data_IF_112233199013
#
_entry.id   IF_112233199013
#
_cell.length_a   1.000
_cell.length_b   1.000
_cell.length_c   1.000
_cell.angle_alpha   90.00
_cell.angle_beta   90.00
_cell.angle_gamma   90.00
#
_symmetry.space_group_name_H-M   'P 1'
#
loop_
_entity.id
_entity.type
_entity.pdbx_description
1 polymer ?
#
# COMPACT_ATOMS: atom_id res chain seq x y z
N UNK A 1 -76.47 -32.02 -19.14
CA UNK A 1 -76.58 -31.21 -19.26
C UNK A 1 -75.96 -30.24 -18.38
N UNK A 2 -74.50 -29.43 -18.08
CA UNK A 2 -73.43 -28.59 -17.78
C UNK A 2 -73.87 -28.03 -16.31
N UNK A 3 -73.06 -27.25 -15.83
CA UNK A 3 -71.71 -26.60 -16.56
C UNK A 3 -70.28 -26.65 -15.80
N UNK A 4 -69.77 -25.96 -16.34
CA UNK A 4 -68.24 -25.82 -17.11
C UNK A 4 -67.84 -25.10 -15.93
N UNK A 5 -66.47 -25.83 -14.89
CA UNK A 5 -65.42 -25.41 -14.61
C UNK A 5 -65.11 -23.81 -15.03
N UNK A 6 -65.01 -22.95 -14.57
CA UNK A 6 -64.28 -21.25 -15.03
C UNK A 6 -62.86 -21.96 -14.56
N UNK A 7 -61.69 -20.73 -15.65
CA UNK A 7 -60.72 -20.78 -15.28
C UNK A 7 -59.90 -20.20 -13.71
N UNK A 8 -59.51 -20.91 -12.82
CA UNK A 8 -58.82 -20.21 -11.91
C UNK A 8 -57.37 -19.35 -12.53
N UNK A 9 -57.80 -18.29 -12.99
CA UNK A 9 -56.72 -17.12 -13.12
C UNK A 9 -55.02 -17.43 -12.21
N UNK A 10 -54.59 -18.24 -12.39
CA UNK A 10 -53.33 -17.89 -11.57
C UNK A 10 -52.58 -16.37 -11.85
N UNK A 11 -52.83 -15.91 -11.16
CA UNK A 11 -51.98 -14.18 -11.24
C UNK A 11 -50.63 -14.67 -10.42
N UNK A 12 -49.50 -14.58 -10.88
CA UNK A 12 -48.23 -14.91 -10.79
C UNK A 12 -47.47 -13.37 -10.52
N UNK A 13 -47.83 -13.32 -9.47
CA UNK A 13 -47.55 -11.94 -8.14
C UNK A 13 -46.40 -12.43 -7.66
N UNK A 14 -44.98 -12.75 -8.52
CA UNK A 14 -43.93 -12.71 -8.26
C UNK A 14 -43.08 -11.07 -8.15
N UNK A 15 -43.32 -10.97 -6.47
CA UNK A 15 -42.73 -10.01 -5.85
C UNK A 15 -41.30 -10.00 -6.12
N UNK A 16 -40.38 -8.98 -6.95
CA UNK A 16 -39.24 -8.67 -7.21
C UNK A 16 -39.34 -8.05 -5.86
N UNK A 17 -38.42 -8.92 -4.74
CA UNK A 17 -37.70 -8.09 -3.82
C UNK A 17 -36.46 -7.47 -4.29
N UNK A 18 -36.96 -6.39 -4.33
CA UNK A 18 -35.36 -5.37 -4.70
C UNK A 18 -34.61 -5.10 -3.12
N UNK A 19 -34.34 -6.34 -2.88
CA UNK A 19 -32.76 -6.04 -1.85
C UNK A 19 -31.81 -5.29 -2.77
N UNK A 20 -31.42 -4.33 -1.79
CA UNK A 20 -30.46 -3.48 -2.30
C UNK A 20 -29.82 -3.83 -2.15
N UNK A 21 -28.60 -4.24 -3.36
CA UNK A 21 -27.56 -5.01 -3.61
C UNK A 21 -26.94 -3.73 -2.52
N UNK A 22 -26.43 -3.68 -1.47
CA UNK A 22 -25.25 -3.45 -0.86
C UNK A 22 -24.19 -3.33 -1.65
N UNK A 23 -23.38 -2.30 -2.00
CA UNK A 23 -22.56 -2.47 -3.10
C UNK A 23 -21.33 -2.38 -2.46
N UNK A 24 -20.80 -4.14 -2.22
CA UNK A 24 -19.79 -4.23 -1.82
C UNK A 24 -18.47 -3.57 -2.50
N UNK A 25 -17.67 -2.73 -1.25
CA UNK A 25 -17.12 -1.15 -1.68
C UNK A 25 -15.77 -2.94 -2.39
N UNK A 26 -15.51 -2.66 -3.89
CA UNK A 26 -14.30 -2.90 -4.65
C UNK A 26 -13.48 -2.68 -4.09
N UNK A 27 -12.78 -4.47 -3.36
CA UNK A 27 -11.22 -3.83 -2.95
C UNK A 27 -10.42 -3.23 -3.58
N UNK A 28 -9.52 -2.77 -2.87
CA UNK A 28 -8.53 -1.53 -3.03
C UNK A 28 -7.29 -1.91 -2.27
N UNK A 29 -6.00 -2.27 -3.10
CA UNK A 29 -4.69 -3.45 -3.17
C UNK A 29 -5.18 -4.12 -3.42
N UNK A 30 -4.82 -5.23 -3.82
CA UNK A 30 -5.06 -6.43 -4.77
C UNK A 30 -5.87 -7.41 -3.51
N UNK A 31 -7.49 -7.41 -3.15
CA UNK A 31 -8.05 -7.63 -2.22
C UNK A 31 -7.44 -7.13 -0.72
N UNK A 32 -6.90 -5.83 -0.70
CA UNK A 32 -7.15 -5.10 0.38
C UNK A 32 -8.63 -4.43 0.35
N UNK A 33 -8.66 -3.17 1.78
CA UNK A 33 -9.40 -2.07 2.50
C UNK A 33 -9.17 -1.08 2.20
N UNK A 34 -9.54 -0.19 2.15
CA UNK A 34 -9.48 1.50 2.74
C UNK A 34 -9.15 1.33 4.01
N UNK A 35 -7.79 1.71 4.42
CA UNK A 35 -7.08 1.98 5.77
C UNK A 35 -8.34 3.03 6.46
N UNK A 36 -8.36 3.09 7.60
CA UNK A 36 -9.33 4.07 8.35
C UNK A 36 -8.02 5.60 8.21
N UNK A 37 -8.35 6.79 7.83
CA UNK A 37 -8.10 7.97 7.69
C UNK A 37 -7.33 8.04 9.12
N UNK A 38 -5.98 8.88 8.69
CA UNK A 38 -4.75 9.26 9.46
C UNK A 38 -4.24 7.96 10.60
N UNK A 39 -4.85 7.13 10.31
CA UNK A 39 -4.38 5.51 11.17
C UNK A 39 -2.95 5.01 11.13
N UNK A 40 -2.26 5.68 10.42
CA UNK A 40 -1.23 5.43 9.74
C UNK A 40 -0.46 6.42 9.27
N UNK A 41 0.29 7.49 10.75
CA UNK A 41 0.39 8.75 10.77
C UNK A 41 1.89 8.81 9.91
N UNK A 42 2.64 8.01 9.75
CA UNK A 42 3.73 7.76 9.22
C UNK A 42 4.16 8.05 8.12
N UNK A 43 2.61 7.39 7.18
CA UNK A 43 2.80 6.81 5.92
C UNK A 43 3.02 8.36 5.16
N UNK A 44 3.73 8.25 4.29
CA UNK A 44 4.84 9.45 3.00
C UNK A 44 4.44 9.04 1.58
N UNK A 45 3.66 9.69 1.01
CA UNK A 45 3.40 9.44 -0.69
C UNK A 45 4.60 10.06 -1.13
N UNK A 46 5.40 9.34 -1.97
CA UNK A 46 6.48 10.33 -2.88
C UNK A 46 5.50 10.86 -4.09
N UNK A 47 6.01 11.74 -4.59
CA UNK A 47 5.68 12.74 -5.68
C UNK A 47 6.50 13.16 -6.49
N UNK A 48 6.42 12.80 -7.94
CA UNK A 48 7.36 13.49 -8.93
C UNK A 48 5.68 14.23 -9.62
N UNK A 49 6.34 15.41 -9.72
CA UNK A 49 5.39 16.54 -10.32
C UNK A 49 4.16 16.32 -10.40
N UNK A 50 3.63 16.22 -8.57
CA UNK A 50 2.39 16.29 -8.04
C UNK A 50 1.49 15.05 -8.08
N UNK A 51 2.54 13.76 -8.92
CA UNK A 51 1.78 12.29 -9.00
C UNK A 51 2.51 11.24 -8.17
N UNK A 52 1.73 10.91 -6.93
CA UNK A 52 2.38 9.98 -6.51
C UNK A 52 2.81 8.72 -7.42
N UNK A 53 4.36 8.55 -7.11
CA UNK A 53 5.26 7.16 -7.15
C UNK A 53 5.40 5.98 -6.91
N UNK A 54 5.78 6.16 -5.53
CA UNK A 54 6.21 5.67 -4.06
C UNK A 54 5.26 6.13 -3.22
N UNK A 55 5.33 4.55 -1.93
CA UNK A 55 5.07 4.57 -0.63
C UNK A 55 6.61 5.46 -0.10
N UNK A 56 6.60 5.83 1.43
CA UNK A 56 7.46 5.68 2.14
C UNK A 56 7.09 6.15 3.70
N UNK A 57 7.63 6.17 4.33
CA UNK A 57 7.47 6.66 5.81
C UNK A 57 8.45 7.31 6.72
N UNK A 58 8.19 8.09 7.73
CA UNK A 58 8.68 9.12 8.49
C UNK A 58 9.46 8.37 9.20
N UNK A 59 10.92 8.73 9.54
CA UNK A 59 11.77 7.46 10.32
C UNK A 59 12.14 8.56 11.33
N UNK A 60 12.02 9.74 11.26
CA UNK A 60 12.74 11.14 11.54
C UNK A 60 12.03 12.46 11.31
N UNK A 61 12.06 13.51 12.03
CA UNK A 61 11.47 15.04 11.83
C UNK A 61 11.85 15.11 10.33
N UNK A 62 12.84 15.19 9.64
CA UNK A 62 13.39 15.60 8.67
C UNK A 62 13.71 14.40 7.44
N UNK A 63 13.42 13.15 8.08
CA UNK A 63 14.00 11.99 7.16
C UNK A 63 12.98 10.88 7.00
N UNK A 64 12.98 10.70 5.92
CA UNK A 64 11.56 9.94 4.95
C UNK A 64 12.62 8.15 4.77
N UNK A 65 12.01 7.06 5.05
CA UNK A 65 12.62 6.13 4.21
C UNK A 65 11.79 5.72 3.02
N UNK A 66 12.64 5.47 2.20
CA UNK A 66 11.73 4.30 1.06
C UNK A 66 12.56 3.51 0.29
N UNK A 67 12.42 3.47 -1.39
CA UNK A 67 13.12 2.53 -1.58
C UNK A 67 13.90 3.12 -2.96
N UNK A 68 15.19 2.84 -3.19
CA UNK A 68 15.72 3.64 -4.20
C UNK A 68 15.31 3.54 -5.15
N UNK A 69 14.91 2.56 -6.02
CA UNK A 69 14.14 1.97 -7.22
C UNK A 69 13.26 3.28 -7.55
N UNK A 70 12.35 3.44 -6.76
CA UNK A 70 11.94 5.00 -6.94
C UNK A 70 11.95 6.50 -7.59
N UNK A 71 13.58 6.58 -7.44
CA UNK A 71 14.50 7.29 -8.31
C UNK A 71 14.53 7.69 -9.37
N UNK A 72 14.64 6.24 -10.04
CA UNK A 72 15.16 5.86 -11.31
C UNK A 72 14.33 6.86 -12.97
N UNK A 73 13.66 7.30 -12.45
CA UNK A 73 12.53 8.67 -13.59
C UNK A 73 12.06 9.64 -13.09
N UNK A 74 13.27 9.89 -11.90
CA UNK A 74 13.06 11.85 -11.50
C UNK A 74 13.77 12.93 -12.41
N UNK A 75 14.11 12.38 -13.78
CA UNK A 75 15.05 13.59 -14.56
C UNK A 75 14.41 14.55 -14.67
N UNK A 76 14.43 15.81 -14.43
CA UNK A 76 13.78 17.22 -14.90
C UNK A 76 12.34 17.33 -14.09
N UNK A 77 12.24 16.27 -13.01
CA UNK A 77 10.45 16.18 -11.98
C UNK A 77 10.96 17.13 -11.41
N UNK A 78 10.01 17.54 -10.63
CA UNK A 78 9.58 17.78 -9.13
C UNK A 78 9.55 16.42 -8.25
N UNK A 79 10.71 16.42 -7.06
CA UNK A 79 10.37 15.52 -6.37
C UNK A 79 10.00 15.81 -5.05
N UNK A 80 9.40 15.61 -4.28
CA UNK A 80 8.13 15.51 -3.13
C UNK A 80 8.38 14.83 -2.37
N UNK A 81 7.81 15.11 -1.18
CA UNK A 81 6.78 13.98 -0.26
C UNK A 81 5.52 14.60 0.64
N UNK A 82 4.28 13.82 0.21
CA UNK A 82 3.44 13.93 0.74
C UNK A 82 3.16 13.65 1.97
N UNK A 83 2.96 14.03 3.46
CA UNK A 83 2.86 14.00 4.76
C UNK A 83 1.16 14.44 4.98
N UNK A 84 0.86 13.03 6.25
CA UNK A 84 -0.41 13.76 6.63
C UNK A 84 -2.02 13.21 5.78
N UNK A 85 -1.53 12.91 5.11
CA UNK A 85 -2.45 12.59 3.71
C UNK A 85 -3.01 11.24 3.79
N UNK A 86 -4.52 11.02 3.99
CA UNK A 86 -5.70 9.67 3.73
C UNK A 86 -5.55 9.99 1.74
N UNK A 87 -6.25 10.89 1.84
CA UNK A 87 -6.77 11.23 0.30
C UNK A 87 -5.50 12.16 -0.05
N UNK A 88 -5.01 11.29 -1.47
CA UNK A 88 -4.08 12.30 -2.50
C UNK A 88 -4.47 13.54 -2.99
N UNK A 89 -6.00 13.60 -3.29
CA UNK A 89 -6.54 14.88 -4.04
C UNK A 89 -6.97 15.89 -2.77
N UNK A 90 -8.08 15.23 -2.06
CA UNK A 90 -8.98 16.01 -0.91
C UNK A 90 -8.62 16.81 -0.28
N UNK A 91 -8.86 18.15 -0.14
CA UNK A 91 -7.86 18.78 1.17
C UNK A 91 -8.35 18.03 2.58
N UNK A 92 -7.13 18.51 3.60
CA UNK A 92 -6.93 17.48 4.66
C UNK A 92 -6.47 18.31 5.92
N UNK A 93 -6.60 18.70 7.15
CA UNK A 93 -5.85 19.58 7.86
C UNK A 93 -4.54 19.99 8.08
N UNK A 94 -3.90 18.67 7.90
CA UNK A 94 -2.81 18.07 8.41
C UNK A 94 -1.54 17.80 7.27
N UNK A 95 -2.58 17.69 5.94
CA UNK A 95 -1.90 17.33 4.82
C UNK A 95 -0.74 18.35 4.41
N UNK A 96 0.34 17.81 3.90
CA UNK A 96 1.45 19.00 4.01
C UNK A 96 2.62 18.51 2.62
N UNK A 97 2.59 18.93 1.74
CA UNK A 97 3.42 18.88 0.55
C UNK A 97 5.14 19.37 1.17
N UNK A 98 5.58 18.65 1.68
CA UNK A 98 7.24 18.94 1.69
C UNK A 98 8.44 18.70 0.54
N UNK A 99 9.24 19.66 0.32
CA UNK A 99 10.66 19.88 -0.68
C UNK A 99 11.31 18.68 -0.11
N UNK A 100 12.15 17.86 -0.90
CA UNK A 100 13.43 17.22 -0.94
C UNK A 100 14.47 17.84 -1.33
N UNK A 101 15.48 18.25 0.05
CA UNK A 101 16.70 18.36 0.35
C UNK A 101 17.71 17.75 -0.69
N UNK A 102 17.70 17.00 -0.47
CA UNK A 102 18.55 15.56 -0.39
C UNK A 102 18.38 14.33 -0.92
N UNK A 103 19.08 13.11 -1.68
CA UNK A 103 18.60 12.11 -1.94
C UNK A 103 19.66 10.98 -1.55
N UNK A 104 19.36 9.80 -0.90
CA UNK A 104 20.78 9.05 -0.20
C UNK A 104 20.00 7.84 -0.81
N UNK A 105 20.39 7.18 -1.85
CA UNK A 105 20.46 5.80 -2.33
C UNK A 105 21.17 4.85 -1.35
N UNK A 106 21.03 3.81 -1.19
CA UNK A 106 21.73 2.93 -0.58
C UNK A 106 23.03 3.15 -0.75
N UNK A 107 24.54 3.02 -0.84
CA UNK A 107 25.72 2.43 -1.65
C UNK A 107 25.42 1.21 -2.80
N UNK A 108 25.05 0.55 -2.17
CA UNK A 108 24.95 -1.32 -2.67
C UNK A 108 24.01 -1.39 -3.52
N UNK A 109 22.51 -0.28 -3.09
CA UNK A 109 21.66 -0.19 -4.31
C UNK A 109 22.27 -0.19 -6.08
N UNK A 110 21.28 -1.09 -7.14
CA UNK A 110 21.45 -1.24 -8.03
C UNK A 110 20.47 -1.70 -8.99
N UNK A 111 20.13 -0.50 -10.24
CA UNK A 111 19.04 -0.51 -10.90
C UNK A 111 18.91 -1.67 -11.21
N UNK A 112 19.55 -2.79 -11.60
CA UNK A 112 19.49 -4.01 -12.19
C UNK A 112 19.36 -5.06 -11.64
N UNK A 113 18.94 -4.92 -9.69
CA UNK A 113 18.70 -6.04 -9.28
C UNK A 113 18.13 -5.51 -7.70
N UNK A 114 17.48 -6.06 -6.92
CA UNK A 114 16.70 -5.58 -5.71
C UNK A 114 17.64 -5.61 -4.89
N UNK A 115 18.56 -5.94 -5.04
CA UNK A 115 19.73 -5.68 -3.16
C UNK A 115 19.95 -4.43 -2.84
N UNK A 116 19.60 -4.39 -1.42
CA UNK A 116 19.81 -2.61 -0.76
C UNK A 116 19.20 -2.00 -1.03
N UNK A 117 18.04 -2.26 -1.77
CA UNK A 117 17.14 -1.21 -2.64
C UNK A 117 16.11 -0.18 -0.90
N UNK A 118 17.20 0.22 -0.68
CA UNK A 118 16.97 1.49 0.19
C UNK A 118 17.45 3.13 -0.07
N UNK A 119 16.22 3.91 0.41
CA UNK A 119 16.48 5.31 0.15
C UNK A 119 16.05 6.32 1.57
N UNK A 120 17.19 6.92 1.57
CA UNK A 120 16.84 8.00 2.70
C UNK A 120 16.70 9.54 2.06
N UNK A 121 15.12 10.11 2.35
CA UNK A 121 14.87 11.10 1.66
C UNK A 121 15.41 12.50 3.16
N UNK A 122 15.85 13.42 2.84
CA UNK A 122 15.81 14.65 3.83
C UNK A 122 14.99 15.64 3.33
N UNK A 123 14.24 15.60 4.28
CA UNK A 123 13.37 17.03 3.92
C UNK A 123 14.14 18.10 4.21
N UNK A 124 12.78 19.67 3.25
CA UNK A 124 14.19 20.67 3.01
C UNK A 124 13.90 21.49 4.50
N UNK A 125 12.03 21.37 5.19
CA UNK A 125 12.67 21.52 6.67
C UNK A 125 11.93 20.59 7.32
N UNK A 126 11.84 20.70 9.08
CA UNK A 126 11.12 19.43 9.66
C UNK A 126 9.77 19.23 9.90
N UNK A 127 9.53 18.12 9.17
CA UNK A 127 7.76 17.51 9.65
C UNK A 127 7.31 18.16 10.90
N UNK A 128 6.25 18.91 10.72
CA UNK A 128 5.23 19.24 11.95
C UNK A 128 4.47 18.06 12.29
N UNK A 129 5.30 17.43 13.61
CA UNK A 129 4.55 16.16 14.18
C UNK A 129 3.36 16.81 14.94
N UNK A 130 2.58 15.99 14.53
CA UNK A 130 0.89 16.17 15.15
C UNK A 130 -0.34 14.83 14.97
N UNK A 131 -1.30 14.29 14.90
CA UNK A 131 -2.01 12.95 15.08
C UNK A 131 -1.92 13.00 14.37
N UNK A 132 -2.12 13.00 13.25
CA UNK A 132 -1.68 12.54 11.61
C UNK A 132 -0.35 12.67 10.96
N UNK A 133 0.85 12.80 12.05
CA UNK A 133 1.92 12.91 10.69
C UNK A 133 2.59 12.59 12.61
N UNK A 134 3.59 11.50 12.40
CA UNK A 134 4.51 10.73 13.45
C UNK A 134 5.44 10.38 12.73
N UNK A 135 6.59 9.75 13.80
CA UNK A 135 7.91 9.20 13.07
C UNK A 135 7.37 7.73 13.36
N UNK A 136 7.65 6.62 12.70
CA UNK A 136 7.39 5.35 12.72
C UNK A 136 9.05 4.95 13.65
N UNK A 137 9.17 3.89 14.88
CA UNK A 137 10.47 3.52 14.96
C UNK A 137 10.55 2.33 14.36
N UNK A 138 11.23 2.16 13.60
CA UNK A 138 11.90 0.48 13.17
C UNK A 138 12.48 -0.52 13.95
N UNK A 139 12.65 -1.91 13.39
CA UNK A 139 13.61 -2.69 14.16
C UNK A 139 14.75 -2.42 14.04
N UNK A 140 15.46 -2.73 15.06
CA UNK A 140 17.06 -2.79 15.40
C UNK A 140 17.29 -4.10 15.42
N UNK A 141 16.69 -4.93 15.89
CA UNK A 141 16.99 -6.13 16.38
C UNK A 141 17.05 -6.95 14.87
N UNK A 142 18.24 -7.40 14.87
CA UNK A 142 18.51 -8.85 13.15
C UNK A 142 17.87 -10.07 13.68
N UNK A 143 16.80 -9.73 13.59
CA UNK A 143 16.07 -11.13 13.72
C UNK A 143 14.73 -11.40 12.45
N UNK A 144 15.04 -12.34 12.01
CA UNK A 144 13.53 -12.56 11.41
C UNK A 144 12.33 -13.08 11.52
N UNK A 145 11.32 -12.35 11.63
CA UNK A 145 10.10 -12.43 11.52
C UNK A 145 9.38 -13.83 11.32
N UNK A 146 9.23 -14.63 12.54
CA UNK A 146 8.46 -15.83 12.31
C UNK A 146 7.47 -16.06 11.20
N UNK A 147 7.75 -16.95 9.98
CA UNK A 147 6.80 -17.43 9.50
C UNK A 147 5.42 -17.58 10.06
N UNK A 148 4.30 -17.08 9.11
CA UNK A 148 2.58 -16.65 9.38
C UNK A 148 2.71 -15.58 10.24
N UNK A 149 3.53 -15.19 10.72
CA UNK A 149 3.19 -13.56 11.31
C UNK A 149 2.27 -12.53 10.23
N UNK A 150 1.16 -12.38 10.76
CA UNK A 150 0.37 -11.19 10.19
C UNK A 150 0.98 -10.15 9.79
N UNK A 151 1.50 -9.69 9.28
CA UNK A 151 2.13 -7.73 8.95
C UNK A 151 0.97 -7.02 8.14
N UNK A 152 0.99 -6.23 7.90
CA UNK A 152 -0.10 -4.84 7.38
C UNK A 152 0.81 -4.43 7.08
N UNK A 153 0.77 -4.50 5.63
CA UNK A 153 1.16 -3.24 4.06
C UNK A 153 -0.04 -2.33 4.42
N UNK A 154 -0.09 -0.77 3.79
CA UNK A 154 -0.36 0.24 3.62
C UNK A 154 0.04 0.89 2.26
N UNK A 155 -0.43 1.63 1.68
CA UNK A 155 -0.21 2.16 -0.27
C UNK A 155 -1.48 3.05 -0.65
N UNK A 156 -0.56 3.78 -1.82
CA UNK A 156 -1.95 4.33 -2.49
C UNK A 156 -0.99 3.42 -4.07
N UNK A 157 -0.43 2.04 -4.11
CA UNK A 157 -0.21 1.72 -5.25
C UNK A 157 -1.73 0.86 -6.06
N UNK A 158 -1.55 0.75 -7.07
CA UNK A 158 -2.61 -0.14 -7.97
C UNK A 158 -3.11 -1.46 -7.29
N UNK A 159 -4.58 -1.19 -7.63
CA UNK A 159 -5.55 -1.48 -6.95
C UNK A 159 -6.22 -3.26 -7.37
N UNK A 160 -5.96 -3.44 -8.80
CA UNK A 160 -6.71 -4.40 -9.87
C UNK A 160 -5.34 -4.45 -10.57
N UNK A 161 -5.73 -5.05 -11.67
CA UNK A 161 -5.28 -5.92 -13.14
C UNK A 161 -5.56 -4.12 -13.66
N UNK A 162 -5.86 -3.71 -13.88
CA UNK A 162 -6.44 -2.69 -14.57
C UNK A 162 -5.15 -1.18 -14.51
N UNK A 163 -4.95 -1.46 -13.59
CA UNK A 163 -3.17 -0.35 -13.31
C UNK A 163 -4.23 0.55 -12.56
N UNK A 164 -5.76 0.87 -12.02
CA UNK A 164 -5.79 1.96 -11.37
C UNK A 164 -5.53 2.29 -10.11
N UNK A 165 -5.22 3.13 -9.86
CA UNK A 165 -4.16 3.30 -8.32
C UNK A 165 -5.97 4.25 -7.49
N UNK A 166 -5.76 4.32 -6.40
CA UNK A 166 -6.66 4.41 -5.39
C UNK A 166 -6.94 6.05 -4.67
N UNK A 167 -7.30 6.91 -4.75
CA UNK A 167 -7.30 7.90 -4.04
C UNK A 167 -6.82 8.31 -2.58
N UNK A 168 -7.91 7.32 -2.13
CA UNK A 168 -7.52 6.94 -0.73
C UNK A 168 -5.88 6.07 -0.15
N UNK A 169 -5.64 6.14 0.69
CA UNK A 169 -4.82 5.21 1.36
C UNK A 169 -5.59 3.57 1.80
N UNK A 170 -4.91 2.63 1.19
CA UNK A 170 -5.41 0.89 1.25
C UNK A 170 -4.28 0.75 2.03
N UNK A 171 -4.75 -0.64 2.87
CA UNK A 171 -4.34 -1.52 3.51
C UNK A 171 -4.29 -3.13 3.07
N UNK A 172 -3.64 -3.87 3.80
CA UNK A 172 -3.58 -5.09 3.45
C UNK A 172 -2.69 -6.24 4.14
N UNK A 173 -3.33 -7.11 5.13
CA UNK A 173 -2.68 -7.60 6.13
C UNK A 173 -2.30 -9.07 5.03
N UNK A 174 -0.94 -9.56 5.27
CA UNK A 174 -0.08 -10.83 4.69
C UNK A 174 0.32 -11.29 5.79
N UNK A 175 0.28 -12.93 5.85
CA UNK A 175 1.48 -13.82 6.84
C UNK A 175 2.66 -13.41 6.17
N UNK A 176 3.97 -13.16 6.45
CA UNK A 176 5.37 -13.90 6.57
C UNK A 176 5.61 -15.33 6.32
N UNK A 177 6.55 -15.67 4.79
CA UNK A 177 7.03 -16.44 4.56
C UNK A 177 8.08 -16.96 5.15
N UNK A 178 8.48 -18.43 5.29
CA UNK A 178 10.14 -18.13 5.16
C UNK A 178 11.12 -18.00 4.04
N UNK A 179 12.58 -17.49 4.16
CA UNK A 179 13.14 -17.19 3.15
C UNK A 179 13.76 -18.96 2.60
N UNK A 180 13.46 -19.95 2.86
CA UNK A 180 13.79 -21.18 2.35
C UNK A 180 12.35 -21.44 1.91
N UNK A 181 11.30 -20.80 1.70
CA UNK A 181 9.93 -21.26 1.23
C UNK A 181 10.27 -20.13 0.08
N UNK A 182 10.40 -19.18 -0.11
CA UNK A 182 10.29 -17.94 -0.64
C UNK A 182 11.77 -18.17 -1.53
N UNK A 183 12.69 -19.11 -1.47
CA UNK A 183 14.22 -19.23 -2.63
C UNK A 183 13.38 -20.35 -2.70
N UNK A 184 12.65 -20.82 -2.57
CA UNK A 184 12.62 -22.80 -3.60
C UNK A 184 12.57 -22.14 -5.31
N UNK A 185 13.23 -23.19 -6.39
CA UNK A 185 13.33 -22.97 -6.95
C UNK A 185 12.13 -22.39 -8.42
N UNK A 186 10.78 -22.82 -8.32
CA UNK A 186 9.38 -22.26 -8.38
C UNK A 186 8.94 -20.81 -7.63
N UNK A 187 10.16 -20.21 -7.18
CA UNK A 187 9.41 -18.93 -6.90
C UNK A 187 11.25 -17.86 -7.09
N UNK A 188 11.72 -17.36 -6.45
CA UNK A 188 12.73 -16.39 -6.52
C UNK A 188 13.90 -16.98 -6.48
N UNK A 189 14.41 -18.90 -6.66
CA UNK A 189 15.00 -19.86 -7.00
C UNK A 189 16.42 -19.09 -6.39
N UNK A 190 16.90 -19.01 -5.42
CA UNK A 190 17.82 -18.33 -4.53
C UNK A 190 17.91 -17.19 -4.60
N UNK A 191 17.04 -16.22 -5.04
CA UNK A 191 17.46 -14.63 -4.69
C UNK A 191 17.46 -13.89 -3.87
N UNK A 192 16.56 -14.72 -2.76
CA UNK A 192 16.01 -13.39 -1.84
C UNK A 192 17.42 -13.81 -0.47
N UNK A 193 18.16 -12.92 -0.30
CA UNK A 193 19.43 -12.90 0.46
C UNK A 193 19.08 -12.62 1.83
N UNK A 194 19.16 -13.09 2.90
CA UNK A 194 19.59 -12.39 4.59
C UNK A 194 18.58 -11.26 4.88
N UNK A 195 18.84 -10.24 4.08
CA UNK A 195 18.64 -8.91 4.34
C UNK A 195 17.37 -8.55 3.64
N UNK A 196 17.35 -9.66 3.01
CA UNK A 196 15.09 -9.85 2.69
C UNK A 196 14.25 -10.79 3.40
N UNK A 197 12.91 -10.33 2.97
CA UNK A 197 11.70 -11.20 3.47
C UNK A 197 10.48 -11.26 2.81
N UNK A 198 9.72 -12.16 3.09
CA UNK A 198 8.75 -12.36 1.99
C UNK A 198 7.54 -12.69 2.54
N UNK A 199 6.49 -12.02 2.04
CA UNK A 199 4.75 -12.36 2.65
C UNK A 199 4.25 -13.46 1.54
N UNK A 200 3.03 -13.79 1.84
CA UNK A 200 2.60 -14.79 1.09
C UNK A 200 1.37 -13.90 -0.29
N UNK A 201 1.69 -14.36 -1.28
CA UNK A 201 1.32 -13.63 -1.95
C UNK A 201 -0.09 -14.01 -3.03
N UNK A 202 -0.29 -15.21 -2.62
CA UNK A 202 -1.14 -16.59 -3.19
C UNK A 202 -2.67 -15.78 -3.02
N UNK A 203 -3.07 -15.21 -2.26
CA UNK A 203 -4.07 -14.28 -2.58
C UNK A 203 -4.66 -12.70 -2.83
N UNK A 204 -3.46 -12.18 -1.91
CA UNK A 204 -3.77 -10.72 -1.94
C UNK A 204 -2.22 -10.34 -2.22
N UNK A 205 -1.65 -8.97 -2.97
CA UNK A 205 -0.43 -8.46 -3.09
C UNK A 205 -0.41 -7.04 -2.81
N UNK A 206 1.02 -7.00 -2.90
CA UNK A 206 1.21 -5.43 -3.08
C UNK A 206 1.59 -5.48 -4.70
N UNK A 207 1.06 -4.05 -5.01
CA UNK A 207 1.63 -3.59 -6.28
C UNK A 207 1.91 -2.15 -7.16
N UNK A 208 1.92 -1.86 -7.92
CA UNK A 208 2.87 -0.92 -8.69
C UNK A 208 2.63 1.00 -7.48
N UNK A 209 3.74 0.86 -7.03
CA UNK A 209 3.50 2.20 -5.99
C UNK A 209 3.12 2.17 -4.93
N UNK A 210 2.85 1.00 -4.17
CA UNK A 210 3.18 0.10 -2.99
C UNK A 210 5.01 0.11 -2.17
N UNK A 211 5.69 0.25 -3.29
CA UNK A 211 7.34 0.11 -3.26
C UNK A 211 7.88 1.36 -2.59
N UNK A 212 8.41 1.51 -1.49
CA UNK A 212 9.12 1.75 -0.56
C UNK A 212 8.04 2.13 0.72
N UNK A 213 6.88 1.53 0.63
CA UNK A 213 5.95 1.62 1.93
C UNK A 213 6.53 0.62 3.12
N UNK A 214 5.89 0.90 4.55
CA UNK A 214 6.35 0.04 5.55
C UNK A 214 5.67 -1.01 5.58
N UNK A 215 6.21 -2.26 5.78
CA UNK A 215 5.88 -3.62 6.28
C UNK A 215 5.55 -3.31 7.53
N UNK A 216 4.35 -3.50 8.40
CA UNK A 216 4.36 -3.39 9.71
C UNK A 216 4.03 -4.69 10.28
N UNK A 217 4.55 -4.97 12.02
CA UNK A 217 4.02 -6.57 12.24
C UNK A 217 2.62 -5.47 12.98
N UNK A 218 1.14 -6.40 12.89
CA UNK A 218 0.39 -6.37 13.45
C UNK A 218 0.01 -6.61 14.46
N UNK A 219 0.46 -5.79 15.73
CA UNK A 219 0.24 -5.83 17.16
C UNK A 219 1.55 -6.08 17.96
#
# INVERSE_FOLDING_TARGET
MGPSPAPVLVLALLLLLWAPVDGQPRGRILRGSEAKPHLKPYMASLQLDGQHVCGGFLIAQQWVLSAAHCMEETDGKLFQVLLGAHSLTQPEPHKRLYRVRAQFPHPGSNIHNNKDDLLLLQLEEEAELNTDVRVLPFQREDRDVAADTVCEVAGWGTTDHSGTRPDKLQQLERPVISRDVCNHRTRHDGTITPNMMCTDSRRKDTCKGDSGGPLGGGG
#
